data_IF_795486888250
#
_entry.id   IF_795486888250
#
_cell.length_a   1.000
_cell.length_b   1.000
_cell.length_c   1.000
_cell.angle_alpha   90.00
_cell.angle_beta   90.00
_cell.angle_gamma   90.00
#
_symmetry.space_group_name_H-M   'P 1'
#
loop_
_entity.id
_entity.type
_entity.pdbx_description
1 polymer ?
#
# COMPACT_ATOMS: atom_id res chain seq x y z
N UNK A 1 16.84 18.79 0.41
CA UNK A 1 15.99 18.44 1.58
C UNK A 1 15.73 17.40 1.47
N UNK A 2 16.16 16.49 2.90
CA UNK A 2 16.05 15.45 3.71
C UNK A 2 14.86 15.19 4.23
N UNK A 3 14.02 14.36 3.15
CA UNK A 3 12.59 14.27 4.11
C UNK A 3 12.70 13.44 5.56
N UNK A 4 13.20 14.32 5.98
CA UNK A 4 12.94 14.14 7.93
C UNK A 4 11.62 13.66 8.77
N UNK A 5 10.94 12.67 7.88
CA UNK A 5 9.43 11.55 8.65
C UNK A 5 10.30 10.32 8.94
N UNK A 6 11.35 10.95 9.93
CA UNK A 6 12.02 9.81 10.64
C UNK A 6 10.26 9.38 11.57
N UNK A 7 10.04 7.49 11.96
CA UNK A 7 9.56 7.13 12.33
C UNK A 7 9.83 7.06 13.83
N UNK A 8 8.84 7.63 14.84
CA UNK A 8 9.06 8.46 15.82
C UNK A 8 9.57 7.23 16.63
N UNK A 9 9.22 6.14 16.50
CA UNK A 9 9.16 5.04 16.94
C UNK A 9 9.15 3.79 16.55
N UNK A 10 10.68 2.93 17.09
CA UNK A 10 11.48 1.95 16.00
C UNK A 10 10.76 0.99 16.33
N UNK A 11 10.05 0.45 17.11
CA UNK A 11 8.93 -1.00 17.22
C UNK A 11 8.12 -0.69 16.17
N UNK A 12 7.08 0.54 16.11
CA UNK A 12 6.46 0.42 14.83
C UNK A 12 6.75 0.46 13.47
N UNK A 13 8.28 0.99 13.36
CA UNK A 13 8.85 0.81 12.34
C UNK A 13 9.07 -0.66 11.70
N UNK A 14 9.35 -1.58 12.77
CA UNK A 14 9.65 -2.78 12.44
C UNK A 14 8.71 -3.64 12.38
N UNK A 15 7.57 -3.19 13.12
CA UNK A 15 5.98 -3.95 12.70
C UNK A 15 5.62 -3.66 11.27
N UNK A 16 5.20 -2.28 10.89
CA UNK A 16 5.21 -2.11 9.83
C UNK A 16 5.84 -2.60 8.51
N UNK A 17 7.15 -2.90 8.90
CA UNK A 17 8.27 -3.94 8.01
C UNK A 17 7.90 -5.29 7.80
N UNK A 18 7.83 -5.87 8.87
CA UNK A 18 7.24 -7.24 8.49
C UNK A 18 5.71 -7.33 8.09
N UNK A 19 4.94 -6.41 8.54
CA UNK A 19 3.58 -6.38 7.46
C UNK A 19 3.88 -5.91 6.14
N UNK A 20 4.33 -5.44 5.40
CA UNK A 20 4.86 -4.87 4.14
C UNK A 20 5.32 -6.36 3.47
N UNK A 21 6.66 -6.96 4.15
CA UNK A 21 6.96 -8.55 3.54
C UNK A 21 5.87 -9.42 3.67
N UNK A 22 4.94 -9.34 4.73
CA UNK A 22 4.04 -10.29 5.26
C UNK A 22 2.78 -10.16 3.78
N UNK A 23 2.31 -8.79 3.45
CA UNK A 23 1.08 -8.60 2.97
C UNK A 23 2.09 -9.00 1.05
N UNK A 24 3.42 -8.11 1.00
CA UNK A 24 4.14 -8.72 -0.18
C UNK A 24 3.91 -10.44 -0.85
N UNK A 25 3.98 -11.26 0.51
CA UNK A 25 4.37 -12.71 0.30
C UNK A 25 3.13 -13.25 -0.11
N UNK A 26 1.80 -12.87 0.82
CA UNK A 26 0.40 -13.43 0.25
C UNK A 26 0.00 -12.43 -0.90
N UNK A 27 0.23 -11.40 -1.70
CA UNK A 27 -0.44 -10.89 -2.34
C UNK A 27 0.75 -11.35 -3.94
N UNK A 28 2.03 -10.34 -4.21
CA UNK A 28 3.04 -11.03 -5.16
C UNK A 28 3.76 -11.98 -4.98
N UNK A 29 3.64 -13.13 -3.79
CA UNK A 29 4.44 -14.16 -3.64
C UNK A 29 3.61 -15.39 -4.43
N UNK A 30 2.23 -15.60 -4.08
CA UNK A 30 1.25 -16.08 -4.45
C UNK A 30 1.69 -15.57 -6.25
N UNK A 31 1.24 -14.09 -6.61
CA UNK A 31 1.37 -14.15 -8.18
C UNK A 31 2.41 -15.00 -9.10
N UNK A 32 3.69 -14.86 -8.12
CA UNK A 32 4.72 -14.85 -8.68
C UNK A 32 5.14 -16.16 -8.61
N UNK A 33 4.41 -17.00 -8.08
CA UNK A 33 4.62 -18.61 -7.54
C UNK A 33 6.15 -18.77 -6.50
N UNK A 34 6.87 -17.67 -5.71
CA UNK A 34 8.38 -17.59 -5.20
C UNK A 34 7.44 -16.95 -3.92
N UNK A 35 8.61 -17.17 -2.63
CA UNK A 35 8.45 -16.79 -1.27
C UNK A 35 9.19 -15.23 -1.51
N UNK A 36 8.48 -14.59 -0.68
CA UNK A 36 8.83 -13.18 -0.22
C UNK A 36 9.52 -12.54 0.99
N UNK A 37 10.63 -12.68 1.22
CA UNK A 37 11.39 -12.56 2.51
C UNK A 37 12.20 -11.20 2.31
N UNK A 38 12.62 -10.48 3.61
CA UNK A 38 13.22 -9.29 3.50
C UNK A 38 14.27 -9.16 2.91
N UNK A 39 15.12 -10.43 2.50
CA UNK A 39 16.52 -9.93 1.49
C UNK A 39 16.07 -10.23 0.38
N UNK A 40 14.89 -10.88 -0.29
CA UNK A 40 14.66 -10.32 -1.69
C UNK A 40 13.29 -9.66 -2.18
N UNK A 41 12.72 -8.93 -0.92
CA UNK A 41 11.73 -7.79 -1.45
C UNK A 41 11.63 -6.86 -2.22
N UNK A 42 12.85 -6.37 -2.44
CA UNK A 42 13.68 -5.30 -3.78
C UNK A 42 13.55 -5.84 -5.11
N UNK A 43 14.27 -6.99 -4.89
CA UNK A 43 14.08 -7.52 -6.09
C UNK A 43 12.91 -7.95 -6.15
N UNK A 44 11.84 -8.86 -6.35
CA UNK A 44 10.72 -9.20 -6.48
C UNK A 44 9.76 -8.15 -7.00
N UNK A 45 10.27 -7.01 -6.24
CA UNK A 45 9.47 -5.31 -6.56
C UNK A 45 9.60 -5.19 -7.82
N UNK A 46 11.18 -4.85 -8.02
CA UNK A 46 11.68 -4.47 -9.12
C UNK A 46 11.18 -5.76 -10.68
N UNK A 47 11.24 -6.81 -10.03
CA UNK A 47 10.54 -7.69 -11.16
C UNK A 47 9.43 -7.28 -11.59
N UNK A 48 8.50 -6.89 -10.91
CA UNK A 48 7.49 -6.80 -10.88
C UNK A 48 6.88 -5.75 -11.66
N UNK A 49 7.85 -4.27 -11.36
CA UNK A 49 7.52 -3.30 -11.49
C UNK A 49 8.20 -3.36 -13.28
N UNK A 50 9.08 -4.21 -13.61
CA UNK A 50 9.19 -4.34 -14.95
C UNK A 50 8.16 -5.58 -15.74
N UNK A 51 8.08 -6.67 -15.48
CA UNK A 51 7.12 -6.99 -15.46
C UNK A 51 5.67 -6.42 -16.62
N UNK A 52 4.91 -5.34 -15.38
CA UNK A 52 4.00 -4.25 -15.55
C UNK A 52 4.32 -3.63 -16.95
N UNK A 53 5.64 -2.87 -16.37
CA UNK A 53 6.20 -2.18 -17.71
C UNK A 53 6.16 -2.33 -19.25
N UNK A 54 6.71 -4.17 -18.84
CA UNK A 54 6.40 -4.51 -20.23
C UNK A 54 5.15 -5.04 -21.18
N UNK A 55 3.99 -5.26 -19.89
CA UNK A 55 2.75 -5.21 -20.34
C UNK A 55 1.83 -3.74 -20.73
N UNK A 56 2.16 -2.78 -20.33
CA UNK A 56 2.13 -1.30 -20.53
C UNK A 56 2.78 -0.76 -21.45
N UNK A 57 4.03 -1.35 -22.42
CA UNK A 57 4.92 -1.64 -23.39
C UNK A 57 5.50 -0.17 -22.79
N UNK A 58 5.96 -0.17 -21.97
CA UNK A 58 6.91 0.94 -21.20
C UNK A 58 8.28 0.56 -20.83
N UNK A 59 8.59 -0.86 -21.16
CA UNK A 59 9.64 -1.23 -20.74
C UNK A 59 11.01 -1.09 -21.71
N UNK A 60 10.79 -0.77 -23.19
CA UNK A 60 12.04 -0.65 -23.87
C UNK A 60 12.54 1.18 -23.64
N UNK A 61 11.20 1.88 -23.75
CA UNK A 61 11.57 3.25 -22.93
C UNK A 61 12.10 3.16 -21.50
N UNK A 62 12.06 2.86 -20.54
CA UNK A 62 12.48 2.49 -19.53
C UNK A 62 14.24 1.77 -19.60
N UNK A 63 14.56 1.19 -20.39
CA UNK A 63 16.19 0.55 -20.71
C UNK A 63 16.45 1.51 -21.39
N UNK A 64 16.15 2.60 -22.42
CA UNK A 64 16.27 3.58 -23.03
C UNK A 64 16.85 4.97 -22.42
N UNK A 65 15.65 5.25 -21.70
CA UNK A 65 16.12 6.27 -20.99
C UNK A 65 16.19 6.31 -19.42
N UNK A 66 15.87 5.50 -18.43
CA UNK A 66 15.70 5.21 -17.28
C UNK A 66 14.75 5.14 -17.07
N UNK A 67 14.01 5.13 -16.03
CA UNK A 67 12.86 5.38 -14.65
C UNK A 67 12.66 6.96 -14.68
N UNK A 68 14.22 7.45 -13.98
CA UNK A 68 14.16 8.88 -14.13
C UNK A 68 13.79 9.96 -14.74
N UNK A 69 14.18 9.48 -15.88
CA UNK A 69 13.85 10.07 -17.11
C UNK A 69 12.45 10.36 -17.99
N UNK A 70 11.36 8.91 -17.32
CA UNK A 70 10.32 9.30 -17.41
C UNK A 70 9.06 10.11 -17.08
N UNK A 71 8.22 10.28 -17.61
CA UNK A 71 6.99 10.88 -16.90
C UNK A 71 6.73 10.59 -16.02
N UNK A 72 6.13 10.88 -14.89
CA UNK A 72 5.19 11.06 -13.81
C UNK A 72 4.25 10.32 -14.11
N UNK A 73 3.56 10.48 -15.22
CA UNK A 73 2.16 9.60 -15.35
C UNK A 73 2.30 8.36 -15.65
N UNK A 74 3.80 8.38 -16.51
CA UNK A 74 3.73 6.69 -16.89
C UNK A 74 4.40 5.93 -15.96
N UNK A 75 5.52 6.47 -14.66
CA UNK A 75 6.14 6.10 -13.42
C UNK A 75 4.56 5.48 -12.80
N UNK A 76 3.88 6.60 -12.45
CA UNK A 76 2.59 6.39 -12.15
C UNK A 76 1.49 5.59 -12.76
N UNK A 77 1.79 4.74 -13.53
CA UNK A 77 0.84 4.34 -13.98
C UNK A 77 1.31 2.66 -13.55
N UNK A 78 2.66 2.29 -13.59
CA UNK A 78 3.38 1.23 -13.54
C UNK A 78 3.09 1.09 -12.09
N UNK A 79 3.29 1.72 -11.02
CA UNK A 79 3.14 1.81 -9.14
C UNK A 79 1.15 1.73 -9.14
N UNK A 80 0.70 2.33 -9.82
CA UNK A 80 -0.48 2.30 -10.14
C UNK A 80 -1.21 0.46 -9.87
N UNK A 81 -0.67 -0.04 -11.07
CA UNK A 81 -1.34 -1.65 -10.88
C UNK A 81 -0.60 -2.55 -10.10
N UNK A 82 0.26 -2.01 -9.20
CA UNK A 82 0.83 -2.75 -7.97
C UNK A 82 0.84 -1.83 -7.35
N UNK A 83 0.31 -1.18 -6.49
CA UNK A 83 0.26 -0.32 -5.32
C UNK A 83 -1.18 -0.33 -4.86
N UNK A 84 -2.27 -1.00 -5.54
CA UNK A 84 -3.80 -1.37 -5.07
C UNK A 84 -3.38 -2.82 -4.54
N UNK A 85 -2.60 -3.60 -5.09
CA UNK A 85 -2.13 -4.86 -4.56
C UNK A 85 -1.75 -5.06 -3.19
N UNK A 86 -0.52 -4.28 -3.41
CA UNK A 86 0.45 -4.34 -1.78
C UNK A 86 -0.02 -3.16 -1.13
N UNK A 87 -0.24 -1.93 -1.44
CA UNK A 87 -0.51 -0.96 -0.54
C UNK A 87 -1.67 -1.02 0.03
N UNK A 88 -2.47 -1.18 -1.23
CA UNK A 88 -4.48 -1.49 -0.40
C UNK A 88 -4.69 -2.58 0.46
N UNK A 89 -3.65 -3.51 0.45
CA UNK A 89 -4.52 -5.02 1.24
C UNK A 89 -3.12 -4.40 2.36
N UNK A 90 -2.39 -3.56 2.67
CA UNK A 90 -1.70 -3.34 3.95
C UNK A 90 -2.76 -2.93 4.35
N UNK A 91 -3.42 -1.27 4.06
CA UNK A 91 -3.87 -0.64 4.77
C UNK A 91 -5.58 -1.30 5.74
N UNK A 92 -6.19 -2.47 4.53
CA UNK A 92 -6.92 -3.29 4.73
C UNK A 92 -6.62 -4.31 5.97
N UNK A 93 -5.71 -4.86 6.28
CA UNK A 93 -4.84 -5.52 7.12
C UNK A 93 -4.83 -4.66 8.53
N UNK A 94 -4.06 -3.62 7.90
CA UNK A 94 -4.14 -2.36 9.17
C UNK A 94 -5.39 -2.24 9.96
N UNK A 95 -6.57 -1.61 9.74
CA UNK A 95 -7.86 -1.40 9.60
C UNK A 95 -8.21 -2.46 10.32
N UNK A 96 -8.21 -3.82 9.78
CA UNK A 96 -8.89 -4.84 10.20
C UNK A 96 -8.23 -6.15 11.72
N UNK A 97 -6.89 -5.56 11.92
CA UNK A 97 -6.56 -5.34 13.08
C UNK A 97 -6.52 -4.26 14.00
N UNK A 98 -6.77 -2.91 13.91
CA UNK A 98 -7.39 -2.17 15.16
C UNK A 98 -8.66 -2.68 15.33
N UNK A 99 -9.87 -2.89 14.03
CA UNK A 99 -11.01 -3.36 14.62
C UNK A 99 -10.78 -4.72 15.50
N UNK A 100 -10.33 -5.53 15.05
CA UNK A 100 -10.00 -6.24 16.07
C UNK A 100 -9.24 -6.08 17.61
N UNK A 101 -8.72 -5.20 17.77
CA UNK A 101 -8.28 -4.99 19.12
C UNK A 101 -8.89 -3.52 19.67
N UNK A 102 -10.09 -3.20 19.34
CA UNK A 102 -10.85 -2.19 19.52
C UNK A 102 -11.80 -2.84 20.59
N UNK A 103 -12.57 -2.53 21.28
CA UNK A 103 -13.63 -3.13 22.22
C UNK A 103 -15.29 -2.95 21.17
N UNK A 104 -15.61 -3.66 20.92
CA UNK A 104 -16.99 -3.60 20.09
C UNK A 104 -17.85 -2.24 20.90
N UNK A 105 -17.80 -1.05 20.18
CA UNK A 105 -18.51 0.30 20.39
C UNK A 105 -20.08 -0.34 20.11
N UNK A 106 -20.98 -1.12 21.04
CA UNK A 106 -21.95 -1.19 20.76
C UNK A 106 -22.34 0.46 19.80
N UNK A 107 -23.33 0.47 18.99
CA UNK A 107 -24.04 1.08 18.11
C UNK A 107 -24.71 2.06 19.00
N UNK A 108 -24.53 2.57 19.81
CA UNK A 108 -25.61 3.67 19.88
C UNK A 108 -25.97 4.53 19.61
N UNK A 109 -26.88 4.07 19.09
CA UNK A 109 -27.52 4.55 18.03
C UNK A 109 -27.60 6.01 17.83
N UNK A 110 -26.91 6.95 17.33
CA UNK A 110 -27.18 8.23 16.72
C UNK A 110 -28.43 8.40 16.61
N UNK A 111 -29.14 9.14 17.86
CA UNK A 111 -30.60 9.31 17.24
C UNK A 111 -30.44 10.61 16.13
N UNK A 112 -30.80 9.95 14.98
CA UNK A 112 -30.51 11.08 14.07
C UNK A 112 -31.89 11.72 14.40
N UNK A 113 -32.88 11.50 15.03
CA UNK A 113 -34.28 12.24 15.27
C UNK A 113 -33.86 13.65 15.81
N UNK A 114 -33.06 13.69 16.83
CA UNK A 114 -32.76 14.91 17.15
C UNK A 114 -31.80 16.46 16.89
N UNK A 115 -31.35 15.93 15.80
CA UNK A 115 -30.20 16.45 15.03
C UNK A 115 -31.74 17.78 13.98
N UNK A 116 -32.45 17.08 13.83
CA UNK A 116 -33.37 17.68 12.87
C UNK A 116 -34.76 18.84 13.26
N UNK A 117 -34.43 18.53 14.88
CA UNK A 117 -35.58 19.96 15.35
C UNK A 117 -34.87 21.40 15.74
N UNK A 118 -33.68 21.92 15.51
CA UNK A 118 -33.35 22.76 15.76
C UNK A 118 -33.29 23.90 14.83
N UNK A 119 -34.14 23.98 13.39
CA UNK A 119 -34.09 24.84 12.80
C UNK A 119 -35.06 25.52 12.11
N UNK A 120 -36.01 25.92 13.37
CA UNK A 120 -37.39 26.71 12.34
C UNK A 120 -37.42 27.89 14.01
N UNK A 121 -36.80 28.54 14.35
CA UNK A 121 -37.70 30.23 14.63
C UNK A 121 -36.22 31.47 14.34
#
# INVERSE_FOLDING_TARGET
>A
MANDHEILEPKAKNALEKLKIRVADETLGREMEQQVTAENYDSVLDQKKYEVAEELGLKEKIEQVGWENMTTKEVGKIGGHMGGKIGGNMVKKLISMAEAQMAPVADEAVDKKAVLDNNDE
#
